data_IF_526185847248
#
_entry.id   IF_526185847248
#
_cell.length_a   1.000
_cell.length_b   1.000
_cell.length_c   1.000
_cell.angle_alpha   90.00
_cell.angle_beta   90.00
_cell.angle_gamma   90.00
#
_symmetry.space_group_name_H-M   'P 1'
#
loop_
_entity.id
_entity.type
_entity.pdbx_description
1 polymer ?
#
# COMPACT_ATOMS: atom_id res chain seq x y z
N UNK A 1 19.08 -9.14 1.89
CA UNK A 1 19.78 -7.53 2.00
C UNK A 1 18.98 -6.53 1.31
N UNK A 2 18.53 -5.68 2.28
CA UNK A 2 17.81 -4.29 2.18
C UNK A 2 18.53 -3.15 1.77
N UNK A 3 18.42 -2.11 1.11
CA UNK A 3 19.08 -0.92 1.39
C UNK A 3 19.14 -0.20 2.36
N UNK A 4 19.91 0.29 3.07
CA UNK A 4 20.38 1.14 4.47
C UNK A 4 20.09 2.66 3.88
N UNK A 5 20.46 3.25 2.79
CA UNK A 5 20.00 4.29 2.77
C UNK A 5 20.02 4.90 1.46
N UNK A 6 19.58 5.84 1.20
CA UNK A 6 19.34 6.12 -0.38
C UNK A 6 19.89 7.26 -0.75
N UNK A 7 20.60 7.68 -1.46
CA UNK A 7 20.74 9.14 -1.51
C UNK A 7 20.39 10.05 -3.34
N UNK A 8 19.26 11.05 -2.60
CA UNK A 8 18.81 11.63 -3.68
C UNK A 8 19.02 12.99 -3.77
N UNK A 9 19.55 13.68 -4.90
CA UNK A 9 20.32 14.60 -5.05
C UNK A 9 20.84 15.29 -3.95
N UNK A 10 21.90 14.35 -3.80
CA UNK A 10 22.87 15.24 -2.37
C UNK A 10 22.44 14.68 -1.08
N UNK A 11 21.06 14.38 -0.63
CA UNK A 11 20.55 14.50 0.73
C UNK A 11 20.59 13.20 0.49
N UNK A 12 21.01 12.47 1.89
CA UNK A 12 20.78 11.33 2.21
C UNK A 12 19.65 10.86 2.91
N UNK A 13 18.87 9.73 2.83
CA UNK A 13 17.97 9.46 3.35
C UNK A 13 17.88 8.09 4.09
N UNK A 14 17.36 7.95 4.71
CA UNK A 14 16.91 6.50 5.54
C UNK A 14 15.91 5.54 4.96
N UNK A 15 16.15 4.57 3.86
CA UNK A 15 15.44 3.75 3.08
C UNK A 15 14.08 3.33 3.66
N UNK A 16 14.67 2.62 5.14
CA UNK A 16 13.68 2.28 5.97
C UNK A 16 12.27 3.20 6.45
N UNK A 17 13.06 4.34 6.78
CA UNK A 17 12.19 5.57 7.53
C UNK A 17 10.65 6.03 6.33
N UNK A 18 11.71 5.57 4.83
CA UNK A 18 10.80 6.33 3.74
C UNK A 18 9.24 5.41 3.47
N UNK A 19 9.79 4.25 3.68
CA UNK A 19 9.12 2.79 3.76
C UNK A 19 8.18 2.82 4.48
N UNK A 20 8.39 3.24 5.73
CA UNK A 20 7.54 3.65 6.72
C UNK A 20 6.00 4.55 6.54
N UNK A 21 6.75 5.68 6.23
CA UNK A 21 5.71 6.87 5.85
C UNK A 21 4.76 6.30 4.67
N UNK A 22 5.75 5.73 3.36
CA UNK A 22 4.75 5.32 2.70
C UNK A 22 3.50 4.78 3.34
N UNK A 23 3.67 3.28 3.39
CA UNK A 23 3.12 2.84 4.39
C UNK A 23 1.85 3.25 5.15
N UNK A 24 2.33 3.90 6.12
CA UNK A 24 1.42 4.54 6.68
C UNK A 24 0.45 5.26 5.73
N UNK A 25 0.93 6.28 4.61
CA UNK A 25 -0.22 6.66 3.50
C UNK A 25 -0.92 5.66 2.71
N UNK A 26 -0.30 4.78 2.74
CA UNK A 26 -1.41 3.61 2.18
C UNK A 26 -2.22 3.02 3.39
N UNK A 27 -1.81 2.53 4.61
CA UNK A 27 -2.57 2.12 4.82
C UNK A 27 -3.95 2.95 5.81
N UNK A 28 -4.11 4.29 5.35
CA UNK A 28 -4.46 5.89 6.51
C UNK A 28 -5.51 5.72 4.69
N UNK A 29 -5.32 5.38 3.53
CA UNK A 29 -5.60 5.93 2.18
C UNK A 29 -6.79 4.30 2.39
N UNK A 30 -5.90 3.18 2.57
CA UNK A 30 -7.60 1.70 2.20
C UNK A 30 -8.13 2.26 3.62
N UNK A 31 -7.66 2.89 4.81
CA UNK A 31 -8.83 2.83 5.66
C UNK A 31 -9.91 3.66 5.76
N UNK A 32 -9.56 4.80 4.88
CA UNK A 32 -10.93 6.06 4.61
C UNK A 32 -11.30 5.38 3.24
N UNK A 33 -10.84 4.79 2.45
CA UNK A 33 -11.45 4.15 1.03
C UNK A 33 -11.79 2.83 1.78
N UNK A 34 -13.20 2.66 2.09
CA UNK A 34 -13.96 1.61 2.28
C UNK A 34 -13.99 0.53 1.10
N UNK A 35 -13.13 0.04 1.13
CA UNK A 35 -12.63 -0.52 -0.42
C UNK A 35 -13.60 -2.20 -0.03
N UNK A 36 -15.10 -2.04 -0.55
CA UNK A 36 -15.98 -3.17 -0.73
C UNK A 36 -15.21 -4.04 -2.00
N UNK A 37 -14.28 -5.14 -1.59
CA UNK A 37 -14.27 -5.88 -2.69
C UNK A 37 -15.42 -6.79 -2.90
N UNK A 38 -15.99 -6.33 -4.25
CA UNK A 38 -17.32 -6.94 -4.63
C UNK A 38 -16.07 -7.84 -5.62
N UNK A 39 -16.16 -9.43 -4.94
CA UNK A 39 -15.61 -9.94 -6.25
C UNK A 39 -16.93 -10.08 -7.41
N UNK A 40 -15.67 -9.53 -8.81
CA UNK A 40 -16.30 -9.93 -10.28
C UNK A 40 -16.17 -11.33 -10.48
N UNK A 41 -17.19 -12.48 -10.20
CA UNK A 41 -17.77 -13.44 -10.21
C UNK A 41 -18.83 -14.45 -9.89
N UNK A 42 -19.49 -13.30 -8.39
CA UNK A 42 -20.78 -13.42 -7.71
C UNK A 42 -21.70 -13.25 -8.94
N UNK A 43 -22.15 -13.95 -9.63
CA UNK A 43 -23.18 -14.24 -11.10
C UNK A 43 -24.31 -13.77 -9.65
N UNK A 44 -25.45 -12.78 -10.19
CA UNK A 44 -26.30 -13.01 -9.63
C UNK A 44 -27.29 -14.77 -9.64
N UNK A 45 -27.28 -15.82 -9.53
CA UNK A 45 -28.06 -16.82 -9.46
C UNK A 45 -27.46 -17.57 -9.86
N UNK A 46 -26.92 -18.93 -9.27
CA UNK A 46 -27.02 -20.31 -9.43
C UNK A 46 -26.37 -20.79 -8.41
N UNK A 47 -26.86 -21.19 -7.66
CA UNK A 47 -27.13 -22.09 -6.42
C UNK A 47 -27.95 -22.41 -6.47
N UNK A 48 -28.23 -23.27 -7.57
CA UNK A 48 -29.57 -24.46 -7.75
C UNK A 48 -28.81 -26.13 -7.75
#
# INVERSE_FOLDING_TARGET
>A
GGVKYTIKDGILYDAKKLLADVKKMVDEAKAKENFRITQPGLGKGEAR
#
